data_IF_168215055452
#
_entry.id   IF_168215055452
#
_cell.length_a   1.000
_cell.length_b   1.000
_cell.length_c   1.000
_cell.angle_alpha   90.00
_cell.angle_beta   90.00
_cell.angle_gamma   90.00
#
_symmetry.space_group_name_H-M   'P 1'
#
loop_
_entity.id
_entity.type
_entity.pdbx_description
1 polymer ?
#
# COMPACT_ATOMS: atom_id res chain seq x y z
N UNK A 1 22.70 -64.79 36.31
CA UNK A 1 20.96 -63.86 36.12
C UNK A 1 21.77 -62.83 34.49
N UNK A 2 21.61 -63.03 33.58
CA UNK A 2 22.16 -62.46 32.35
C UNK A 2 20.76 -61.97 31.44
N UNK A 3 19.39 -61.71 31.95
CA UNK A 3 18.51 -61.98 30.68
C UNK A 3 17.93 -60.89 31.08
N UNK A 4 18.59 -59.45 31.25
CA UNK A 4 18.72 -58.28 31.15
C UNK A 4 18.37 -57.71 29.65
N UNK A 5 16.90 -57.23 29.00
CA UNK A 5 17.09 -56.39 28.19
C UNK A 5 17.59 -55.28 27.79
N UNK A 6 18.98 -54.75 26.93
CA UNK A 6 19.36 -53.55 27.27
C UNK A 6 19.09 -53.04 25.90
N UNK A 7 18.62 -51.79 26.06
CA UNK A 7 17.81 -50.56 25.11
C UNK A 7 19.03 -49.68 25.17
N UNK A 8 19.09 -48.65 24.08
CA UNK A 8 19.96 -47.70 24.03
C UNK A 8 19.01 -46.84 24.48
N UNK A 9 19.15 -45.36 24.95
CA UNK A 9 18.52 -44.07 24.62
C UNK A 9 18.29 -43.33 23.87
N UNK A 10 16.87 -43.88 23.92
CA UNK A 10 15.96 -42.10 22.92
C UNK A 10 15.97 -40.99 23.58
N UNK A 11 16.91 -40.12 22.63
CA UNK A 11 16.82 -39.28 22.81
C UNK A 11 16.10 -38.13 21.17
N UNK A 12 15.50 -36.94 21.54
CA UNK A 12 14.94 -35.83 20.80
C UNK A 12 15.96 -34.98 20.20
N UNK A 13 15.49 -34.75 18.96
CA UNK A 13 16.54 -33.99 18.35
C UNK A 13 15.93 -32.54 18.48
N UNK A 14 16.19 -31.28 17.54
CA UNK A 14 15.44 -30.47 17.27
C UNK A 14 14.29 -30.42 16.30
N UNK A 15 13.11 -30.27 16.88
CA UNK A 15 11.85 -30.68 16.51
C UNK A 15 10.67 -31.53 17.08
N UNK A 16 11.44 -32.54 17.56
CA UNK A 16 11.44 -33.87 18.20
C UNK A 16 11.57 -33.84 19.84
N UNK A 17 10.31 -33.92 20.46
CA UNK A 17 9.95 -34.79 21.95
C UNK A 17 9.67 -36.15 22.29
N UNK A 18 10.57 -36.51 22.93
CA UNK A 18 10.24 -37.97 23.23
C UNK A 18 10.18 -37.77 24.79
N UNK A 19 8.81 -38.47 25.56
CA UNK A 19 8.59 -38.16 26.95
C UNK A 19 7.44 -39.40 27.32
N UNK A 20 7.85 -39.96 28.18
CA UNK A 20 6.69 -40.87 28.81
C UNK A 20 5.77 -40.11 29.47
N UNK A 21 3.97 -40.82 29.27
CA UNK A 21 2.82 -40.71 29.78
C UNK A 21 2.76 -42.33 30.56
N UNK A 22 2.56 -41.80 31.60
CA UNK A 22 2.05 -43.14 32.69
C UNK A 22 3.57 -44.25 32.21
N UNK A 23 2.97 -44.95 32.72
CA UNK A 23 4.15 -46.38 32.94
C UNK A 23 4.66 -47.52 31.81
N UNK A 24 3.34 -46.82 30.58
CA UNK A 24 3.61 -48.01 29.47
C UNK A 24 4.02 -47.33 28.30
N UNK A 25 3.70 -46.06 28.18
CA UNK A 25 3.65 -45.47 27.15
C UNK A 25 5.01 -43.88 27.03
N UNK A 26 5.56 -44.55 25.61
CA UNK A 26 6.41 -43.63 25.33
C UNK A 26 5.81 -42.46 23.82
N UNK A 27 5.37 -41.48 24.10
CA UNK A 27 5.21 -40.15 23.40
C UNK A 27 6.53 -39.76 22.64
N UNK A 28 6.49 -39.76 21.41
CA UNK A 28 7.46 -39.24 20.38
C UNK A 28 6.36 -38.38 19.58
N UNK A 29 6.61 -37.22 19.80
CA UNK A 29 5.89 -35.92 18.65
C UNK A 29 7.13 -35.44 18.42
N UNK A 30 6.75 -34.63 17.18
CA UNK A 30 6.89 -33.54 16.05
C UNK A 30 6.63 -32.37 16.16
N UNK A 31 7.55 -31.57 16.54
CA UNK A 31 7.01 -29.77 15.91
C UNK A 31 6.04 -29.80 14.40
N UNK A 32 4.85 -29.51 14.53
CA UNK A 32 4.15 -30.03 13.74
C UNK A 32 3.94 -28.21 13.05
N UNK A 33 4.70 -27.55 12.02
CA UNK A 33 4.30 -25.88 11.87
C UNK A 33 5.20 -25.45 10.73
N UNK A 34 4.84 -25.25 9.86
CA UNK A 34 5.56 -24.04 8.68
C UNK A 34 5.96 -22.75 9.61
N UNK A 35 7.48 -23.03 10.51
CA UNK A 35 7.49 -21.51 10.70
C UNK A 35 8.02 -20.75 9.47
N UNK A 36 7.72 -19.48 9.63
CA UNK A 36 7.88 -18.87 8.76
C UNK A 36 9.34 -18.25 9.33
N UNK A 37 10.44 -18.46 9.13
CA UNK A 37 11.70 -18.37 10.13
C UNK A 37 12.27 -17.40 9.83
N UNK A 38 12.05 -16.13 8.87
CA UNK A 38 11.99 -14.47 8.80
C UNK A 38 11.71 -14.14 7.53
N UNK A 39 11.80 -12.79 7.40
CA UNK A 39 11.15 -11.99 6.11
C UNK A 39 12.65 -10.97 6.37
N UNK A 40 13.26 -10.74 5.06
CA UNK A 40 14.31 -9.60 4.68
C UNK A 40 14.21 -8.41 3.83
N UNK A 41 14.61 -7.27 4.34
CA UNK A 41 14.48 -6.39 3.20
C UNK A 41 15.32 -6.90 2.19
N UNK A 42 15.47 -6.37 0.85
CA UNK A 42 15.60 -6.89 -0.37
C UNK A 42 16.53 -5.84 -1.07
N UNK A 43 16.63 -4.31 -0.28
CA UNK A 43 17.43 -3.45 -0.73
C UNK A 43 17.91 -2.79 0.03
N UNK A 44 18.29 -1.50 -0.21
CA UNK A 44 19.25 -0.54 0.10
C UNK A 44 18.17 0.38 0.97
N UNK A 45 17.76 0.56 1.87
CA UNK A 45 17.32 1.50 2.43
C UNK A 45 16.31 1.46 4.11
N UNK A 46 15.65 1.97 4.53
CA UNK A 46 14.77 2.06 5.40
C UNK A 46 13.61 0.66 5.22
N UNK A 47 13.67 -0.65 5.62
CA UNK A 47 13.14 -1.57 5.71
C UNK A 47 11.91 -1.50 5.54
N UNK A 48 10.65 -2.25 5.00
CA UNK A 48 9.55 -2.59 5.44
C UNK A 48 9.01 -3.53 6.34
N UNK A 49 10.11 -4.60 6.09
CA UNK A 49 10.11 -5.45 7.36
C UNK A 49 10.77 -5.19 8.74
N UNK A 50 9.83 -5.15 9.72
CA UNK A 50 10.51 -4.66 11.33
C UNK A 50 10.69 -5.85 11.97
N UNK A 51 10.83 -7.04 11.88
CA UNK A 51 10.90 -8.27 12.76
C UNK A 51 10.02 -9.12 12.55
N UNK A 52 10.63 -10.27 13.70
CA UNK A 52 9.43 -11.18 13.77
C UNK A 52 8.64 -11.13 15.28
N UNK A 53 7.44 -12.06 15.32
CA UNK A 53 7.18 -11.66 17.32
C UNK A 53 6.15 -13.36 16.91
N UNK A 54 6.78 -14.39 17.49
CA UNK A 54 6.54 -15.61 17.25
C UNK A 54 5.97 -16.16 15.55
N UNK A 55 4.57 -16.55 15.49
CA UNK A 55 4.98 -16.87 13.50
C UNK A 55 3.97 -15.97 12.88
N UNK A 56 4.22 -14.54 13.42
CA UNK A 56 3.56 -13.36 12.98
C UNK A 56 4.88 -12.33 12.45
N UNK A 57 4.99 -11.75 11.09
CA UNK A 57 5.76 -11.44 10.58
C UNK A 57 4.84 -9.22 10.58
N UNK A 58 5.60 -8.86 11.41
CA UNK A 58 5.76 -7.31 11.40
C UNK A 58 6.43 -6.42 10.35
N UNK A 59 5.61 -5.70 9.78
CA UNK A 59 5.61 -4.18 8.58
C UNK A 59 5.16 -3.40 9.38
N UNK A 60 6.40 -2.12 8.98
CA UNK A 60 5.78 -1.05 9.43
C UNK A 60 4.76 -0.53 8.53
N UNK A 61 3.87 0.18 9.25
CA UNK A 61 2.64 1.05 8.70
C UNK A 61 3.15 2.16 7.50
N UNK A 62 2.92 1.59 6.23
CA UNK A 62 2.85 2.54 5.23
C UNK A 62 1.55 3.96 5.39
N UNK A 63 2.35 5.18 5.37
CA UNK A 63 1.38 6.51 6.02
C UNK A 63 1.70 7.51 4.58
N UNK A 64 0.73 7.62 4.07
CA UNK A 64 1.02 8.93 2.84
C UNK A 64 1.14 10.09 3.58
N UNK A 65 2.24 11.09 3.20
CA UNK A 65 2.82 12.28 3.33
C UNK A 65 2.42 13.04 2.48
N UNK A 66 2.10 14.46 2.64
CA UNK A 66 2.08 15.39 1.33
C UNK A 66 1.01 15.33 0.22
N UNK A 67 0.89 15.28 -0.73
CA UNK A 67 0.55 14.55 -1.83
C UNK A 67 0.10 13.40 -2.15
N UNK A 68 1.15 12.43 -1.51
CA UNK A 68 0.49 10.84 -1.47
C UNK A 68 -0.10 10.26 -0.72
N UNK A 69 -1.62 9.71 -1.54
CA UNK A 69 -2.68 8.51 -0.87
C UNK A 69 -2.32 7.74 -0.87
N UNK A 70 -1.79 6.92 0.28
CA UNK A 70 -1.98 5.12 0.33
C UNK A 70 -3.45 4.60 1.11
N UNK A 71 -3.61 3.70 0.00
CA UNK A 71 -5.01 3.15 0.05
C UNK A 71 -4.55 1.46 -0.23
N UNK A 72 -5.82 0.53 0.36
CA UNK A 72 -5.77 -1.35 -0.12
C UNK A 72 -6.97 -1.98 -0.25
N UNK A 73 -6.96 -2.68 -0.93
CA UNK A 73 -7.78 -3.48 -0.62
C UNK A 73 -7.02 -5.40 -0.09
N UNK A 74 -8.08 -6.31 -0.25
CA UNK A 74 -7.61 -7.46 -0.15
C UNK A 74 -5.83 -8.10 -0.94
N UNK A 75 -5.75 -7.69 -2.35
CA UNK A 75 -5.17 -7.74 -2.79
C UNK A 75 -4.04 -6.86 -3.47
N UNK A 76 -4.21 -5.94 -3.37
CA UNK A 76 -3.88 -4.32 -4.24
C UNK A 76 -3.48 -3.24 -3.01
N UNK A 77 -2.40 -3.10 -2.93
CA UNK A 77 -1.87 -1.61 -2.33
C UNK A 77 -1.84 -0.36 -3.33
N UNK A 78 -2.79 0.64 -3.82
CA UNK A 78 -2.68 1.65 -4.12
C UNK A 78 -1.58 2.63 -3.66
N UNK A 79 -1.08 3.68 -4.61
CA UNK A 79 -0.37 4.73 -4.11
C UNK A 79 -0.89 5.51 -5.28
N UNK A 80 -1.04 6.71 -4.80
CA UNK A 80 -1.23 7.66 -5.42
C UNK A 80 -0.79 8.82 -5.03
N UNK A 81 -0.20 9.67 -5.97
CA UNK A 81 0.40 11.45 -5.83
C UNK A 81 -0.87 12.39 -6.32
N UNK A 82 -1.19 12.90 -5.40
CA UNK A 82 -1.54 14.34 -4.81
C UNK A 82 -0.84 15.62 -4.98
N UNK A 83 -0.12 15.81 -6.23
CA UNK A 83 0.97 16.34 -6.61
C UNK A 83 -0.12 17.45 -7.42
N UNK A 84 -0.59 18.24 -6.86
CA UNK A 84 -1.13 19.51 -7.58
C UNK A 84 -1.70 19.28 -9.13
N UNK A 85 -2.51 18.86 -9.58
CA UNK A 85 -3.01 18.17 -10.72
C UNK A 85 -3.31 19.71 -11.08
N UNK A 86 -2.62 19.92 -12.36
CA UNK A 86 -2.44 20.13 -14.07
C UNK A 86 -3.45 19.40 -14.74
N UNK A 87 -5.01 19.53 -13.87
CA UNK A 87 -6.29 19.07 -14.92
C UNK A 87 -6.10 19.12 -16.43
N UNK A 88 -6.02 18.04 -17.06
CA UNK A 88 -5.65 18.70 -18.69
C UNK A 88 -7.09 19.06 -18.35
N UNK A 89 -7.99 18.79 -19.15
CA UNK A 89 -9.37 18.83 -20.15
C UNK A 89 -9.89 19.51 -21.22
N UNK A 90 -10.77 18.97 -21.95
CA UNK A 90 -11.36 19.76 -23.35
C UNK A 90 -11.43 21.67 -23.44
N UNK A 91 -11.23 21.78 -24.25
CA UNK A 91 -10.98 23.37 -24.66
C UNK A 91 -12.72 23.77 -24.59
N UNK A 92 -12.38 24.85 -23.50
CA UNK A 92 -14.34 25.78 -22.90
C UNK A 92 -14.13 26.50 -23.90
N UNK A 93 -16.29 25.83 -24.39
CA UNK A 93 -16.81 26.76 -25.50
C UNK A 93 -17.13 27.96 -25.33
N UNK A 94 -17.13 28.47 -23.75
CA UNK A 94 -17.35 29.66 -23.56
C UNK A 94 -16.55 30.80 -22.66
N UNK A 95 -16.28 31.68 -22.36
CA UNK A 95 -15.47 32.02 -20.60
C UNK A 95 -15.95 31.35 -19.37
N UNK A 96 -17.43 30.95 -19.60
CA UNK A 96 -18.05 30.73 -18.41
C UNK A 96 -18.72 29.15 -18.76
N UNK A 97 -17.74 28.10 -19.47
CA UNK A 97 -18.23 27.13 -19.80
C UNK A 97 -17.69 26.27 -18.02
N UNK A 98 -17.96 25.11 -17.39
CA UNK A 98 -17.74 24.62 -15.95
C UNK A 98 -16.61 24.40 -16.02
N UNK A 99 -15.79 24.80 -14.88
CA UNK A 99 -14.35 24.73 -14.48
C UNK A 99 -13.83 24.45 -13.37
N UNK A 100 -12.66 24.01 -12.95
CA UNK A 100 -12.02 24.07 -11.62
C UNK A 100 -10.76 24.95 -11.86
N UNK A 101 -10.66 25.84 -10.79
CA UNK A 101 -9.60 26.30 -10.57
C UNK A 101 -8.22 25.68 -10.92
N UNK A 102 -7.26 26.20 -11.72
CA UNK A 102 -6.31 24.83 -12.06
C UNK A 102 -6.26 23.88 -13.15
N UNK A 103 -7.49 23.82 -13.05
CA UNK A 103 -7.55 23.30 -14.74
C UNK A 103 -6.85 23.76 -16.46
N UNK A 104 -6.47 23.26 -17.08
CA UNK A 104 -5.78 23.74 -18.23
C UNK A 104 -6.55 22.91 -19.31
N UNK A 105 -6.74 23.44 -20.25
CA UNK A 105 -6.92 23.61 -21.84
C UNK A 105 -5.99 23.92 -22.59
N UNK A 106 -6.27 23.31 -23.95
CA UNK A 106 -6.15 23.98 -25.40
C UNK A 106 -6.82 23.56 -26.68
N UNK A 107 -6.64 24.25 -27.73
CA UNK A 107 -7.11 23.92 -29.06
C UNK A 107 -5.84 24.61 -29.91
N UNK A 108 -6.50 24.60 -31.12
CA UNK A 108 -5.37 24.63 -32.50
C UNK A 108 -5.29 26.24 -32.45
N UNK A 109 -5.39 26.60 -31.48
CA UNK A 109 -5.36 28.18 -31.30
C UNK A 109 -4.91 29.12 -30.12
N UNK A 110 -5.47 28.02 -28.90
CA UNK A 110 -5.85 28.78 -27.59
C UNK A 110 -4.99 27.78 -26.34
N UNK A 111 -4.31 28.49 -25.78
CA UNK A 111 -4.16 27.78 -24.69
C UNK A 111 -5.11 28.12 -23.37
N UNK A 112 -5.63 27.38 -22.52
CA UNK A 112 -7.02 28.20 -21.25
C UNK A 112 -6.39 28.01 -19.99
N UNK A 113 -6.81 28.26 -19.41
CA UNK A 113 -6.56 28.63 -17.56
C UNK A 113 -7.62 28.99 -17.19
N UNK A 114 -8.24 27.84 -16.50
CA UNK A 114 -9.88 28.08 -15.13
C UNK A 114 -8.68 28.64 -14.30
N UNK A 115 -9.12 29.92 -14.26
CA UNK A 115 -8.35 31.22 -12.68
C UNK A 115 -8.78 31.58 -11.51
N UNK A 116 -10.49 31.65 -11.88
CA UNK A 116 -10.88 32.45 -10.58
C UNK A 116 -12.89 31.73 -10.06
N UNK A 117 -12.74 31.35 -9.16
CA UNK A 117 -14.39 30.82 -8.92
C UNK A 117 -15.57 32.03 -8.72
N UNK A 118 -16.03 32.26 -10.12
CA UNK A 118 -17.28 32.97 -10.41
C UNK A 118 -18.26 32.39 -10.12
N UNK A 119 -18.72 31.85 -9.00
CA UNK A 119 -20.38 31.06 -8.77
C UNK A 119 -21.15 32.32 -7.82
N UNK A 120 -22.13 32.61 -8.44
CA UNK A 120 -23.30 32.81 -7.91
C UNK A 120 -23.91 31.33 -6.82
N UNK A 121 -24.20 32.12 -5.84
CA UNK A 121 -24.07 30.49 -4.70
C UNK A 121 -24.39 29.12 -5.26
N UNK A 122 -25.49 29.32 -5.97
CA UNK A 122 -25.70 28.12 -6.66
C UNK A 122 -24.73 27.10 -7.57
N UNK A 123 -23.69 27.25 -7.49
CA UNK A 123 -22.49 26.66 -9.01
C UNK A 123 -21.80 26.05 -7.72
N UNK A 124 -21.35 26.47 -6.16
CA UNK A 124 -20.31 26.39 -5.24
C UNK A 124 -20.73 24.32 -4.56
N UNK A 125 -22.21 24.27 -5.36
CA UNK A 125 -22.77 22.79 -4.58
C UNK A 125 -21.78 21.69 -5.67
N UNK A 126 -21.56 22.10 -6.64
CA UNK A 126 -21.24 20.98 -7.68
C UNK A 126 -19.59 21.20 -7.77
N UNK A 127 -19.01 22.36 -7.27
CA UNK A 127 -17.94 22.35 -6.84
C UNK A 127 -17.03 22.78 -8.57
N UNK A 128 -17.92 24.15 -9.46
CA UNK A 128 -17.71 24.05 -10.81
C UNK A 128 -17.56 25.49 -10.77
N UNK A 129 -16.68 26.13 -10.31
CA UNK A 129 -16.54 27.89 -10.32
C UNK A 129 -16.18 28.22 -11.01
N UNK A 130 -15.26 28.14 -12.11
CA UNK A 130 -13.73 28.99 -12.28
C UNK A 130 -14.30 29.23 -13.76
N UNK A 131 -13.67 30.95 -13.90
CA UNK A 131 -13.96 31.41 -15.16
C UNK A 131 -12.43 31.19 -16.34
N UNK A 132 -13.16 30.36 -17.24
CA UNK A 132 -11.46 30.35 -18.58
C UNK A 132 -10.96 31.58 -18.62
N UNK A 133 -9.52 31.83 -18.75
CA UNK A 133 -8.72 32.82 -19.78
C UNK A 133 -8.03 32.10 -20.75
N UNK A 134 -7.63 32.82 -21.78
CA UNK A 134 -6.86 32.23 -23.20
C UNK A 134 -6.16 32.85 -23.17
N UNK A 135 -4.85 32.74 -23.95
CA UNK A 135 -4.30 33.46 -24.83
C UNK A 135 -3.43 32.38 -26.43
N UNK A 136 -3.47 33.11 -27.25
CA UNK A 136 -3.74 32.91 -28.41
C UNK A 136 -2.20 31.80 -28.14
N UNK A 137 -1.80 30.66 -29.48
CA UNK A 137 -0.85 29.91 -29.69
C UNK A 137 -0.41 30.62 -30.62
N UNK A 138 0.58 31.11 -30.60
CA UNK A 138 1.67 31.25 -31.35
C UNK A 138 2.61 30.50 -32.10
N UNK A 139 3.46 30.51 -33.30
CA UNK A 139 4.28 29.78 -33.55
C UNK A 139 5.53 30.46 -32.88
N UNK A 140 6.17 29.11 -32.60
CA UNK A 140 7.21 28.68 -31.76
C UNK A 140 9.01 29.67 -31.65
#
# INVERSE_FOLDING_TARGET
EDNVLKFRSFSGVSGVTITGSGDNTIIISGQTGNFLTGASNIGTGSGLYSGRIDNDLKFRTLVGEGGIGISGDEQHLYITGGGGDVTWVDAPSTKNSPGKMGQIAFDNYYYYVCITGHGTDKDKDLGLTGEWRRTAISEW
#
